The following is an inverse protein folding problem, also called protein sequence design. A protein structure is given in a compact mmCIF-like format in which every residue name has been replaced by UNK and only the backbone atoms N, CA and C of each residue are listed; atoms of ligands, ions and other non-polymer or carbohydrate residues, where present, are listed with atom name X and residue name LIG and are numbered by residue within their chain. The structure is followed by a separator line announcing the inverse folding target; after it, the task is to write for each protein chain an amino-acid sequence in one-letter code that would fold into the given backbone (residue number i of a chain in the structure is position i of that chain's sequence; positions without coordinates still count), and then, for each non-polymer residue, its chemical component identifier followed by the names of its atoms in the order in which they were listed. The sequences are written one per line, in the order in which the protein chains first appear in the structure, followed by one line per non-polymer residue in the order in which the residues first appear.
data_IF_117017054880
#
_entry.id   IF_117017054880
#
_cell.length_a   1.000
_cell.length_b   1.000
_cell.length_c   1.000
_cell.angle_alpha   90.00
_cell.angle_beta   90.00
_cell.angle_gamma   90.00
#
_symmetry.space_group_name_H-M   'P 1'
#
loop_
_entity.id
_entity.type
_entity.pdbx_description
1 polymer ?
#
# COMPACT_ATOMS: atom_id res chain seq x y z
N UNK A 1 -18.24 2.93 24.71
CA UNK A 1 -17.52 1.92 25.76
C UNK A 1 -17.73 2.65 27.21
N UNK A 2 -18.26 1.90 28.29
CA UNK A 2 -18.77 2.30 29.65
C UNK A 2 -17.06 2.43 30.17
N UNK A 3 -16.69 3.62 30.92
CA UNK A 3 -15.18 3.77 31.84
C UNK A 3 -15.48 2.68 32.98
N UNK A 4 -15.95 1.71 32.88
CA UNK A 4 -15.97 1.15 34.32
C UNK A 4 -15.37 -0.38 33.70
N UNK A 5 -16.03 -0.44 31.99
CA UNK A 5 -15.74 -1.40 31.49
C UNK A 5 -13.93 -1.80 31.16
N UNK A 6 -13.42 -0.47 30.70
CA UNK A 6 -12.16 0.06 30.62
C UNK A 6 -11.29 -0.67 31.85
N UNK A 7 -11.41 -0.49 33.00
CA UNK A 7 -10.68 -0.47 34.20
C UNK A 7 -11.04 -2.05 34.19
N UNK A 8 -12.08 -2.72 34.28
CA UNK A 8 -11.95 -4.53 34.75
C UNK A 8 -11.26 -5.41 33.94
N UNK A 9 -11.33 -4.36 32.23
CA UNK A 9 -10.57 -4.95 31.19
C UNK A 9 -8.76 -5.32 31.67
N UNK A 10 -8.12 -4.02 32.05
CA UNK A 10 -7.31 -3.86 32.22
C UNK A 10 -6.73 -4.86 33.53
N UNK A 11 -7.61 -4.98 34.57
CA UNK A 11 -7.12 -5.94 35.49
C UNK A 11 -6.95 -7.41 35.31
N UNK A 12 -7.80 -7.53 34.34
CA UNK A 12 -7.94 -8.74 33.72
C UNK A 12 -6.43 -9.16 33.24
N UNK A 13 -6.56 -8.05 32.21
CA UNK A 13 -5.02 -8.63 31.45
C UNK A 13 -3.63 -8.77 32.33
N UNK A 14 -3.80 -7.26 33.76
CA UNK A 14 -2.59 -7.68 34.48
C UNK A 14 -2.46 -8.68 35.11
N UNK A 15 -3.85 -9.64 35.79
CA UNK A 15 -3.93 -10.93 36.26
C UNK A 15 -3.40 -11.76 35.23
N UNK A 16 -3.66 -12.04 34.15
CA UNK A 16 -3.45 -13.16 33.00
C UNK A 16 -1.32 -13.01 32.62
N UNK A 17 -1.38 -11.84 32.45
CA UNK A 17 0.05 -11.56 32.19
C UNK A 17 1.06 -11.74 33.18
N UNK A 18 0.54 -11.90 34.66
CA UNK A 18 1.70 -12.29 35.70
C UNK A 18 2.17 -13.84 35.77
N UNK A 19 1.20 -14.94 35.33
CA UNK A 19 1.84 -16.07 35.46
C UNK A 19 2.78 -16.11 33.90
N UNK A 20 2.42 -15.33 33.01
CA UNK A 20 3.32 -15.89 31.86
C UNK A 20 4.31 -15.70 31.98
N UNK A 21 4.78 -14.46 32.57
CA UNK A 21 6.03 -13.49 32.97
C UNK A 21 6.78 -14.64 33.53
N UNK A 22 6.40 -15.43 34.39
CA UNK A 22 6.83 -16.17 35.92
C UNK A 22 7.94 -17.09 34.81
N UNK A 23 7.04 -17.76 34.15
CA UNK A 23 7.69 -19.02 33.14
C UNK A 23 8.68 -18.77 32.07
N UNK A 24 7.92 -17.43 31.55
CA UNK A 24 9.67 -16.68 30.64
C UNK A 24 10.60 -16.40 31.23
N UNK A 25 10.79 -16.46 32.87
CA UNK A 25 11.82 -15.69 33.27
C UNK A 25 12.68 -17.25 33.66
N UNK A 26 11.91 -18.56 34.37
CA UNK A 26 12.49 -19.56 34.51
C UNK A 26 13.21 -20.21 33.31
N UNK A 27 12.07 -20.19 32.34
CA UNK A 27 13.52 -21.01 31.03
C UNK A 27 14.32 -20.20 30.81
N UNK A 28 14.07 -18.84 31.26
CA UNK A 28 15.23 -17.46 30.79
C UNK A 28 16.72 -18.43 31.36
N UNK A 29 16.46 -18.57 32.31
CA UNK A 29 17.32 -18.87 33.75
C UNK A 29 18.11 -20.32 32.99
N UNK A 30 16.82 -21.15 32.89
CA UNK A 30 17.43 -22.11 33.23
C UNK A 30 18.52 -22.13 31.24
N UNK A 31 17.88 -21.40 30.32
CA UNK A 31 18.67 -21.55 28.96
C UNK A 31 19.86 -20.62 29.15
N UNK A 32 19.80 -19.42 30.35
CA UNK A 32 21.26 -18.46 30.69
C UNK A 32 22.47 -19.67 31.37
N UNK A 33 22.09 -20.28 31.96
CA UNK A 33 22.52 -21.64 33.15
C UNK A 33 22.82 -22.79 32.41
N UNK A 34 23.02 -22.91 30.94
CA UNK A 34 23.38 -24.09 30.12
C UNK A 34 24.40 -24.37 29.96
N UNK A 35 24.89 -25.34 30.64
CA UNK A 35 26.36 -25.61 30.79
C UNK A 35 26.44 -26.69 29.22
N UNK A 36 27.19 -26.53 28.53
CA UNK A 36 27.45 -27.16 27.05
C UNK A 36 28.00 -28.48 27.74
N UNK A 37 27.65 -29.69 27.30
CA UNK A 37 28.38 -31.57 27.76
C UNK A 37 29.64 -30.91 26.73
N UNK A 38 30.41 -31.49 27.89
CA UNK A 38 31.66 -32.24 27.94
C UNK A 38 32.37 -32.70 26.33
N UNK A 39 31.64 -33.45 26.00
CA UNK A 39 31.97 -34.23 24.93
C UNK A 39 32.33 -33.64 23.26
N UNK A 40 31.30 -32.54 23.27
CA UNK A 40 31.49 -31.46 22.45
C UNK A 40 32.39 -30.09 21.96
N UNK A 41 33.03 -30.16 23.64
CA UNK A 41 33.62 -29.02 24.15
C UNK A 41 35.30 -29.02 23.07
N UNK A 42 35.32 -28.16 22.07
CA UNK A 42 36.60 -27.90 21.32
C UNK A 42 36.00 -28.04 19.88
N UNK A 43 34.88 -28.25 19.36
CA UNK A 43 34.66 -28.19 18.06
C UNK A 43 33.69 -27.60 17.25
N UNK A 44 33.82 -27.71 16.19
CA UNK A 44 32.83 -26.10 15.41
C UNK A 44 31.30 -25.97 15.76
N UNK A 45 31.08 -27.10 16.11
CA UNK A 45 29.64 -27.60 16.85
C UNK A 45 29.00 -26.73 18.28
N UNK A 46 30.75 -26.21 18.94
CA UNK A 46 30.67 -25.68 20.36
C UNK A 46 30.41 -24.05 20.29
N UNK A 47 31.25 -23.22 18.85
CA UNK A 47 31.55 -22.32 18.78
C UNK A 47 29.82 -21.83 17.91
N UNK A 48 29.30 -22.47 17.49
CA UNK A 48 28.24 -22.28 16.76
C UNK A 48 26.75 -22.59 17.54
N UNK A 49 26.92 -23.62 18.82
CA UNK A 49 25.88 -23.55 19.26
C UNK A 49 26.24 -22.32 20.54
N UNK A 50 27.52 -21.71 21.11
CA UNK A 50 28.08 -20.31 21.37
C UNK A 50 27.11 -19.29 20.78
N UNK A 51 27.46 -19.68 19.90
CA UNK A 51 26.74 -18.16 18.71
C UNK A 51 25.58 -17.94 18.71
N UNK A 52 24.48 -19.15 18.71
CA UNK A 52 23.12 -19.05 18.60
C UNK A 52 22.41 -19.11 19.85
N UNK A 53 23.28 -19.35 21.28
CA UNK A 53 23.43 -18.86 22.40
C UNK A 53 22.97 -17.57 23.13
N UNK A 54 24.68 -16.86 22.47
CA UNK A 54 24.46 -15.40 22.37
C UNK A 54 23.79 -14.61 21.59
N UNK A 55 23.62 -15.23 20.76
CA UNK A 55 22.23 -14.54 19.42
C UNK A 55 20.76 -14.30 20.66
N UNK A 56 20.26 -15.50 21.03
CA UNK A 56 19.21 -15.93 21.72
C UNK A 56 19.01 -14.94 22.97
N UNK A 57 19.94 -14.63 23.61
CA UNK A 57 20.34 -13.70 24.88
C UNK A 57 20.00 -12.41 24.48
N UNK A 58 20.68 -11.81 23.44
CA UNK A 58 20.63 -10.22 23.11
C UNK A 58 19.73 -10.11 22.21
N UNK A 59 18.60 -11.45 21.58
CA UNK A 59 17.71 -10.49 21.33
C UNK A 59 16.30 -10.75 22.22
N UNK A 60 16.41 -11.51 22.90
CA UNK A 60 15.93 -11.84 24.45
C UNK A 60 15.77 -10.49 25.34
N UNK A 61 16.44 -10.11 25.49
CA UNK A 61 17.50 -8.74 26.38
C UNK A 61 16.96 -7.17 25.79
N UNK A 62 16.99 -7.39 24.31
CA UNK A 62 15.87 -6.32 23.14
C UNK A 62 14.75 -6.63 23.48
N UNK A 63 14.47 -7.83 23.42
CA UNK A 63 12.85 -8.02 23.63
C UNK A 63 12.12 -7.15 25.28
N UNK A 64 12.80 -7.63 25.85
CA UNK A 64 12.73 -7.12 27.40
C UNK A 64 12.74 -5.80 27.65
N UNK A 65 13.90 -5.09 26.94
CA UNK A 65 14.06 -3.50 26.88
C UNK A 65 13.14 -3.43 26.29
N UNK A 66 12.17 -3.39 24.68
CA UNK A 66 11.42 -2.90 24.20
C UNK A 66 10.04 -2.96 25.22
N UNK A 67 9.78 -4.25 25.90
CA UNK A 67 8.77 -3.72 26.77
C UNK A 67 8.57 -2.67 27.63
N UNK A 68 9.68 -3.20 28.38
CA UNK A 68 10.25 -2.06 29.69
C UNK A 68 10.07 -0.53 28.86
N UNK A 69 10.45 -0.18 27.86
CA UNK A 69 10.64 0.88 26.97
C UNK A 69 9.00 1.72 26.69
N UNK A 70 8.32 0.74 26.16
CA UNK A 70 6.67 0.76 25.85
C UNK A 70 6.08 1.17 26.78
N UNK A 71 6.18 0.29 28.22
CA UNK A 71 5.72 0.86 29.53
C UNK A 71 6.13 1.95 30.06
N UNK A 72 7.48 2.69 29.92
CA UNK A 72 7.80 3.81 30.40
C UNK A 72 7.59 4.92 29.65
N UNK A 73 7.85 4.52 28.27
CA UNK A 73 7.04 6.00 27.31
C UNK A 73 5.89 5.27 26.27
N UNK A 74 4.54 5.30 26.88
CA UNK A 74 3.54 5.21 26.03
C UNK A 74 3.02 5.72 24.82
N UNK A 75 3.68 7.36 24.83
CA UNK A 75 3.16 8.14 23.66
C UNK A 75 4.36 7.53 22.32
N UNK A 76 5.53 7.19 22.59
CA UNK A 76 6.42 6.64 21.64
C UNK A 76 5.85 4.85 20.57
N UNK A 77 5.71 4.41 22.31
CA UNK A 77 5.35 3.26 21.90
C UNK A 77 3.75 2.96 20.69
N UNK A 78 3.11 4.18 21.22
CA UNK A 78 1.54 3.91 20.41
C UNK A 78 2.14 4.40 18.93
N UNK A 79 2.92 5.71 18.52
CA UNK A 79 3.02 6.09 17.57
C UNK A 79 4.08 4.72 17.04
N UNK A 80 4.92 3.86 17.42
CA UNK A 80 4.92 2.92 16.73
C UNK A 80 4.07 2.02 16.51
N UNK A 81 3.27 1.34 17.65
CA UNK A 81 1.92 0.22 17.21
C UNK A 81 1.82 0.71 15.97
N UNK A 82 0.91 2.04 15.73
CA UNK A 82 -0.15 2.50 14.71
C UNK A 82 0.76 2.72 13.53
N UNK A 83 1.83 2.83 13.41
CA UNK A 83 2.59 2.88 12.41
C UNK A 83 2.88 1.54 11.75
N UNK A 84 3.30 0.39 12.70
CA UNK A 84 3.04 -0.82 12.23
C UNK A 84 2.21 -1.16 11.77
N UNK A 85 1.06 -1.25 12.53
CA UNK A 85 -0.25 -1.50 12.19
C UNK A 85 -0.98 -1.14 10.94
N UNK A 86 -0.54 0.25 10.66
CA UNK A 86 -0.94 0.98 9.14
C UNK A 86 -0.18 0.56 7.85
N UNK A 87 0.79 0.05 8.07
CA UNK A 87 1.57 -0.60 7.11
C UNK A 87 1.19 -1.85 6.97
N UNK A 88 1.27 -3.00 7.79
CA UNK A 88 0.43 -4.17 7.98
C UNK A 88 -0.94 -4.04 7.25
N UNK A 89 -1.63 -3.43 7.84
CA UNK A 89 -3.30 -3.18 6.82
C UNK A 89 -3.47 -2.81 5.52
N UNK A 90 -2.47 -1.28 5.35
CA UNK A 90 -2.03 -1.36 3.81
C UNK A 90 -1.67 -2.04 3.08
N UNK A 91 -0.44 -3.11 3.76
CA UNK A 91 -0.09 -4.24 2.93
C UNK A 91 -1.05 -5.28 2.65
N UNK A 92 -2.47 -5.15 3.61
CA UNK A 92 -3.33 -6.43 2.80
C UNK A 92 -4.50 -5.65 2.18
N UNK A 93 -4.42 -4.54 1.85
CA UNK A 93 -5.40 -3.30 1.41
C UNK A 93 -4.91 -3.05 0.34
N UNK A 94 -3.31 -3.60 -0.30
CA UNK A 94 -2.96 -3.49 -1.35
C UNK A 94 -3.67 -3.67 -2.55
N UNK A 95 -4.05 -3.18 -3.43
CA UNK A 95 -4.55 -3.08 -4.61
C UNK A 95 -4.12 -4.18 -5.85
N UNK A 96 -4.50 -4.93 -6.63
CA UNK A 96 -4.00 -6.01 -7.42
C UNK A 96 -4.32 -5.21 -9.16
N UNK A 97 -3.39 -5.84 -9.90
CA UNK A 97 -3.88 -5.51 -11.12
C UNK A 97 -4.85 -6.31 -11.67
N UNK A 98 -5.47 -7.30 -11.39
CA UNK A 98 -6.82 -6.99 -11.19
C UNK A 98 -8.06 -6.23 -11.54
N UNK A 99 -8.08 -5.61 -9.79
CA UNK A 99 -8.52 -5.05 -9.63
C UNK A 99 -8.72 -3.64 -10.25
N UNK A 100 -7.26 -3.06 -10.80
CA UNK A 100 -7.65 -2.34 -11.73
C UNK A 100 -8.19 -2.43 -13.03
N UNK A 101 -8.19 -3.73 -13.54
CA UNK A 101 -9.02 -4.08 -14.58
C UNK A 101 -10.56 -3.59 -14.40
N UNK A 102 -10.75 -4.47 -13.30
CA UNK A 102 -12.64 -4.24 -12.81
C UNK A 102 -12.94 -2.93 -12.52
N UNK A 103 -12.02 -2.24 -11.84
CA UNK A 103 -12.47 -0.74 -12.12
C UNK A 103 -12.38 0.12 -13.05
N UNK A 104 -11.59 0.16 -13.62
CA UNK A 104 -11.51 0.27 -15.47
C UNK A 104 -12.91 0.20 -16.26
N UNK A 105 -13.00 -1.64 -16.38
CA UNK A 105 -14.20 -2.09 -16.75
C UNK A 105 -15.72 -1.39 -16.16
N UNK A 106 -15.69 -1.48 -14.95
CA UNK A 106 -16.77 -0.65 -14.27
C UNK A 106 -16.94 0.59 -14.84
N UNK A 107 -16.21 1.47 -14.58
CA UNK A 107 -16.09 3.01 -15.00
C UNK A 107 -16.33 2.98 -16.39
N UNK A 108 -15.84 2.21 -17.69
CA UNK A 108 -16.56 2.32 -18.94
C UNK A 108 -17.48 1.81 -19.14
N UNK A 109 -18.45 0.81 -18.27
CA UNK A 109 -20.08 1.06 -18.30
C UNK A 109 -20.38 1.99 -17.82
N UNK A 110 -20.36 2.87 -16.68
CA UNK A 110 -20.69 3.93 -16.42
C UNK A 110 -20.49 5.16 -17.30
N UNK A 111 -19.43 4.87 -18.14
CA UNK A 111 -19.35 5.97 -18.83
C UNK A 111 -20.47 5.80 -20.21
N UNK A 112 -20.57 4.57 -20.42
CA UNK A 112 -21.50 4.34 -21.82
C UNK A 112 -23.18 4.39 -21.46
N UNK A 113 -22.90 4.10 -19.95
CA UNK A 113 -24.68 4.94 -19.63
C UNK A 113 -25.12 6.05 -19.84
N UNK A 114 -24.15 6.92 -19.49
CA UNK A 114 -24.39 8.58 -19.48
C UNK A 114 -24.57 8.95 -21.29
N UNK A 115 -25.30 9.83 -21.93
CA UNK A 115 -25.51 10.13 -22.87
C UNK A 115 -24.32 10.93 -23.84
N UNK A 116 -23.85 10.84 -24.90
CA UNK A 116 -22.50 11.43 -25.24
C UNK A 116 -22.23 12.93 -25.36
N UNK A 117 -23.73 13.41 -25.53
CA UNK A 117 -23.20 14.81 -25.34
C UNK A 117 -22.98 15.74 -23.82
N UNK A 118 -23.35 14.97 -23.20
CA UNK A 118 -23.23 15.51 -21.52
C UNK A 118 -21.70 14.28 -20.96
N UNK A 119 -21.39 13.93 -21.81
CA UNK A 119 -20.06 12.95 -20.72
C UNK A 119 -19.19 13.98 -20.81
N UNK A 120 -18.42 13.63 -19.46
CA UNK A 120 -17.02 14.68 -19.72
C UNK A 120 -16.14 14.03 -20.37
N UNK A 121 -15.79 15.04 -21.38
CA UNK A 121 -14.33 14.95 -22.61
C UNK A 121 -12.89 14.26 -22.42
N UNK A 122 -12.74 14.61 -21.29
CA UNK A 122 -11.47 14.31 -20.47
C UNK A 122 -11.27 12.90 -19.81
N UNK A 123 -12.79 12.52 -18.79
CA UNK A 123 -12.85 11.05 -18.36
C UNK A 123 -12.82 9.85 -19.34
N UNK A 124 -13.47 10.58 -20.60
CA UNK A 124 -13.83 9.91 -21.86
C UNK A 124 -12.68 9.42 -22.86
N UNK A 125 -11.12 11.05 -22.71
CA UNK A 125 -10.35 9.78 -22.85
C UNK A 125 -9.58 9.32 -22.26
N UNK A 126 -9.39 9.38 -21.28
CA UNK A 126 -8.45 9.24 -20.41
C UNK A 126 -9.24 7.93 -20.33
N UNK A 127 -10.25 7.19 -20.07
CA UNK A 127 -10.59 5.63 -19.73
C UNK A 127 -10.69 5.16 -21.42
N UNK A 128 -10.52 5.71 -22.43
CA UNK A 128 -10.13 4.81 -24.07
C UNK A 128 -8.96 4.94 -24.16
N UNK A 129 -7.66 5.91 -23.85
CA UNK A 129 -6.56 5.86 -23.61
C UNK A 129 -5.93 4.73 -22.98
N UNK A 130 -6.33 4.50 -21.60
CA UNK A 130 -6.13 3.24 -21.07
C UNK A 130 -6.62 2.01 -21.25
N UNK A 131 -7.67 1.45 -21.99
CA UNK A 131 -8.47 0.54 -22.68
C UNK A 131 -7.40 0.26 -23.90
N UNK A 132 -7.18 1.51 -24.17
CA UNK A 132 -5.71 0.80 -25.80
C UNK A 132 -4.69 0.84 -25.36
N UNK A 133 -4.26 1.19 -24.10
CA UNK A 133 -2.55 0.45 -23.65
C UNK A 133 -3.30 -0.96 -23.08
N UNK A 134 -3.92 -1.17 -22.44
CA UNK A 134 -4.59 -2.45 -22.44
C UNK A 134 -4.67 -3.43 -23.15
N UNK A 135 -5.21 -2.96 -24.45
CA UNK A 135 -5.27 -3.61 -25.09
C UNK A 135 -3.87 -4.16 -25.92
N UNK A 136 -3.41 -3.16 -25.85
CA UNK A 136 -1.46 -2.93 -26.58
C UNK A 136 -0.51 -4.04 -25.55
N UNK A 137 -0.85 -4.51 -24.18
CA UNK A 137 -0.19 -4.84 -23.33
C UNK A 137 0.85 -4.32 -22.90
N UNK A 138 0.98 -3.09 -22.47
CA UNK A 138 1.97 -2.32 -21.84
C UNK A 138 1.52 -1.83 -20.33
N UNK A 139 0.71 -2.35 -20.24
CA UNK A 139 0.45 -2.15 -18.66
C UNK A 139 1.12 -3.05 -17.65
N UNK A 140 2.04 -2.49 -16.81
CA UNK A 140 2.65 -3.23 -15.36
C UNK A 140 2.12 -2.83 -14.09
N UNK A 141 2.09 -3.86 -13.47
CA UNK A 141 2.30 -3.37 -11.54
C UNK A 141 3.21 -3.43 -11.35
N UNK A 142 3.34 -2.55 -10.49
CA UNK A 142 4.96 -2.61 -9.18
C UNK A 142 4.31 -2.38 -7.88
N UNK A 143 4.75 -3.56 -7.75
CA UNK A 143 4.30 -3.86 -5.95
C UNK A 143 4.85 -3.62 -4.88
N UNK A 144 4.72 -2.34 -3.62
CA UNK A 144 5.95 -1.57 -3.30
C UNK A 144 5.78 -2.35 -1.69
N UNK A 145 4.57 -3.10 -1.65
CA UNK A 145 4.14 -3.77 -0.13
C UNK A 145 3.03 -2.73 0.58
N UNK A 146 3.09 -1.72 0.85
CA UNK A 146 2.07 -0.88 1.33
C UNK A 146 1.22 -0.08 0.41
N UNK A 147 1.81 0.09 -1.16
CA UNK A 147 1.36 0.61 -2.11
C UNK A 147 1.82 -0.09 -3.54
N UNK A 148 0.12 0.59 -4.47
CA UNK A 148 1.03 -0.24 -6.28
C UNK A 148 1.04 0.76 -6.15
N UNK A 149 1.79 0.65 -7.50
CA UNK A 149 1.73 1.88 -8.97
C UNK A 149 1.38 1.27 -10.28
N UNK A 150 0.65 1.36 -10.76
CA UNK A 150 0.47 1.00 -12.24
C UNK A 150 1.29 2.04 -13.27
N UNK A 151 2.44 1.42 -13.85
CA UNK A 151 2.75 2.26 -15.15
C UNK A 151 3.01 1.52 -16.01
N UNK A 152 3.77 2.42 -17.43
CA UNK A 152 3.46 1.87 -18.36
C UNK A 152 4.95 1.52 -19.00
N UNK A 153 4.98 0.20 -19.93
CA UNK A 153 6.33 0.00 -20.35
C UNK A 153 6.01 0.30 -21.74
N UNK A 154 7.36 0.39 -22.94
CA UNK A 154 6.96 0.58 -23.82
C UNK A 154 6.43 -0.69 -25.27
N UNK A 155 6.60 -2.13 -24.64
CA UNK A 155 6.07 -2.71 -25.53
C UNK A 155 5.50 -4.23 -24.57
N UNK A 156 4.60 -4.94 -25.25
CA UNK A 156 4.29 -5.75 -24.67
C UNK A 156 4.83 -6.86 -24.30
N UNK A 157 4.74 -8.10 -23.30
CA UNK A 157 5.52 -8.76 -22.40
C UNK A 157 5.96 -9.82 -23.08
N UNK A 158 5.01 -9.88 -24.08
CA UNK A 158 5.24 -11.29 -25.10
C UNK A 158 6.11 -10.79 -26.34
N UNK A 159 6.63 -9.43 -26.81
CA UNK A 159 7.18 -8.51 -28.03
C UNK A 159 8.53 -9.58 -27.37
N UNK A 160 9.22 -9.98 -28.16
CA UNK A 160 10.61 -10.48 -28.57
C UNK A 160 11.14 -9.67 -29.47
N UNK A 161 10.94 -8.69 -29.71
CA UNK A 161 11.47 -7.93 -30.78
C UNK A 161 13.41 -7.41 -30.28
N UNK A 162 13.80 -7.06 -31.38
CA UNK A 162 15.31 -6.70 -30.59
C UNK A 162 15.32 -4.94 -30.04
N UNK A 163 14.15 -3.94 -30.17
CA UNK A 163 13.99 -3.23 -29.20
C UNK A 163 13.93 -3.14 -27.87
N UNK A 164 12.47 -4.08 -27.73
CA UNK A 164 12.24 -4.73 -26.47
C UNK A 164 13.32 -5.67 -25.45
N UNK A 165 14.24 -6.20 -26.38
CA UNK A 165 14.95 -7.05 -25.68
C UNK A 165 15.92 -6.24 -25.31
N UNK A 166 16.95 -5.37 -25.91
CA UNK A 166 18.13 -4.79 -25.55
C UNK A 166 18.14 -3.75 -24.30
N UNK A 167 19.08 -4.46 -23.54
CA UNK A 167 18.49 -3.77 -21.83
C UNK A 167 19.18 -2.05 -22.44
N UNK A 168 20.23 -1.22 -23.01
CA UNK A 168 20.11 -0.11 -23.49
C UNK A 168 19.30 0.57 -23.36
N UNK A 169 18.07 -0.48 -24.37
CA UNK A 169 16.52 0.80 -24.94
C UNK A 169 15.69 0.73 -23.96
N UNK A 170 16.05 -0.15 -22.35
CA UNK A 170 15.00 -0.20 -21.57
C UNK A 170 14.66 1.84 -20.94
N UNK A 171 13.37 1.54 -20.17
CA UNK A 171 13.35 2.89 -19.69
C UNK A 171 14.25 2.98 -18.47
N UNK A 172 14.92 4.60 -18.57
CA UNK A 172 15.72 4.87 -17.72
C UNK A 172 14.95 4.83 -16.56
N UNK A 173 15.87 4.83 -15.17
CA UNK A 173 15.44 5.18 -13.81
C UNK A 173 14.82 6.88 -13.17
N UNK A 174 15.80 7.52 -14.17
CA UNK A 174 15.85 8.65 -13.48
C UNK A 174 14.17 9.83 -13.97
N UNK A 175 13.60 9.19 -15.46
CA UNK A 175 12.29 9.10 -16.07
C UNK A 175 11.51 8.32 -15.62
N UNK A 176 11.25 7.47 -14.93
CA UNK A 176 10.53 6.43 -14.29
C UNK A 176 9.32 7.25 -13.82
N UNK A 177 9.01 8.18 -13.53
CA UNK A 177 7.82 9.00 -12.68
C UNK A 177 6.91 9.15 -13.94
N UNK A 178 7.44 9.57 -14.80
CA UNK A 178 6.60 10.61 -15.95
C UNK A 178 5.63 8.84 -16.92
N UNK A 179 6.12 8.36 -16.29
CA UNK A 179 5.74 6.42 -16.79
C UNK A 179 4.44 5.99 -15.86
N UNK A 180 4.71 6.66 -14.91
CA UNK A 180 3.32 6.70 -13.66
C UNK A 180 2.11 6.85 -14.33
N UNK A 181 0.97 6.17 -14.03
CA UNK A 181 -0.18 6.05 -14.48
C UNK A 181 -1.05 6.33 -13.45
N UNK A 182 -1.28 5.21 -12.54
CA UNK A 182 -1.97 5.01 -11.48
C UNK A 182 -1.17 5.26 -10.05
N UNK A 183 -1.56 5.14 -9.31
CA UNK A 183 -1.46 5.11 -7.45
C UNK A 183 -2.43 4.26 -6.75
N UNK A 184 -2.40 2.92 -6.68
CA UNK A 184 -3.10 2.36 -5.54
C UNK A 184 -2.95 2.31 -4.08
N UNK A 185 -3.83 2.14 -3.50
CA UNK A 185 -3.60 2.48 -2.15
C UNK A 185 -4.42 2.51 -1.29
N UNK A 186 -5.13 1.43 -0.28
CA UNK A 186 -6.19 1.25 0.46
C UNK A 186 -7.23 0.63 -0.10
N UNK A 187 -7.10 -0.17 -1.23
CA UNK A 187 -8.27 -0.61 -2.13
C UNK A 187 -8.94 -0.21 -3.16
N UNK A 188 -8.06 1.51 -3.16
CA UNK A 188 -8.40 1.86 -4.54
C UNK A 188 -7.40 2.87 -5.43
N UNK A 189 -7.58 2.97 -6.89
CA UNK A 189 -6.77 3.60 -7.73
C UNK A 189 -7.37 5.30 -7.78
N UNK A 190 -6.26 5.81 -7.10
CA UNK A 190 -6.94 7.02 -7.25
C UNK A 190 -6.77 8.04 -7.86
N UNK A 191 -5.95 7.74 -8.84
CA UNK A 191 -5.59 8.58 -10.58
C UNK A 191 -7.23 8.35 -11.25
N UNK A 192 -7.21 6.94 -11.06
CA UNK A 192 -8.37 6.60 -12.10
C UNK A 192 -9.77 7.45 -11.36
N UNK A 193 -9.88 6.96 -10.38
CA UNK A 193 -10.86 7.56 -9.29
C UNK A 193 -11.47 8.66 -9.39
N UNK A 194 -10.40 9.59 -9.24
CA UNK A 194 -9.89 11.04 -9.46
C UNK A 194 -10.89 11.96 -10.92
N UNK A 195 -10.61 10.81 -12.17
CA UNK A 195 -10.06 10.92 -13.41
C UNK A 195 -11.89 10.94 -13.72
N UNK A 196 -12.70 10.17 -12.73
CA UNK A 196 -14.06 9.48 -13.41
C UNK A 196 -15.29 10.46 -12.19
N UNK A 197 -14.34 11.66 -11.64
CA UNK A 197 -15.38 12.65 -10.18
C UNK A 197 -16.20 13.36 -11.57
N UNK A 198 -17.14 13.58 -11.19
CA UNK A 198 -18.55 14.36 -12.31
C UNK A 198 -17.98 13.98 -13.83
N UNK A 199 -18.17 12.62 -14.04
CA UNK A 199 -18.06 11.75 -15.17
C UNK A 199 -19.05 12.63 -16.40
N UNK A 200 -19.91 12.76 -15.65
CA UNK A 200 -21.40 13.10 -16.59
C UNK A 200 -21.82 14.36 -16.25
N UNK A 201 -20.73 14.90 -15.74
CA UNK A 201 -21.08 16.55 -16.56
C UNK A 201 -19.90 16.96 -17.49
N UNK A 202 -20.62 17.93 -18.63
CA UNK A 202 -19.59 18.24 -19.58
C UNK A 202 -19.62 19.70 -19.02
N UNK A 203 -18.28 20.65 -18.81
CA UNK A 203 -18.22 22.14 -18.58
C UNK A 203 -18.44 22.57 -19.95
N UNK A 204 -18.50 22.23 -21.06
CA UNK A 204 -18.25 22.83 -22.88
C UNK A 204 -19.76 22.99 -23.04
N UNK A 205 -20.91 22.47 -22.57
CA UNK A 205 -22.07 22.71 -22.80
C UNK A 205 -22.36 24.39 -21.80
N UNK A 206 -22.03 24.28 -20.48
CA UNK A 206 -22.35 25.57 -20.01
C UNK A 206 -21.58 26.87 -20.46
N UNK A 207 -20.48 26.32 -21.04
CA UNK A 207 -19.64 28.29 -21.73
C UNK A 207 -20.70 28.34 -22.80
N UNK A 208 -21.30 27.17 -23.42
CA UNK A 208 -21.43 27.64 -24.51
C UNK A 208 -23.04 28.78 -24.32
N UNK A 209 -23.46 28.11 -23.26
CA UNK A 209 -24.92 28.74 -22.96
C UNK A 209 -24.42 30.17 -22.02
N UNK A 210 -23.42 30.38 -21.34
CA UNK A 210 -23.23 32.10 -21.40
C UNK A 210 -22.78 32.73 -22.37
N UNK A 211 -22.14 32.15 -23.34
CA UNK A 211 -21.98 33.20 -24.63
C UNK A 211 -23.34 33.50 -25.18
N UNK A 212 -24.24 32.39 -25.17
CA UNK A 212 -25.73 32.93 -25.85
C UNK A 212 -26.45 33.76 -24.87
N UNK A 213 -26.84 33.56 -23.85
CA UNK A 213 -27.30 34.47 -23.43
C UNK A 213 -26.22 36.26 -22.83
N UNK A 214 -25.12 36.24 -23.10
CA UNK A 214 -24.33 37.26 -23.29
C UNK A 214 -24.50 38.06 -24.83
N UNK A 215 -24.66 37.38 -25.77
CA UNK A 215 -25.04 38.24 -27.03
C UNK A 215 -26.46 38.14 -26.97
N UNK A 216 -27.69 37.62 -27.04
CA UNK A 216 -28.93 38.34 -26.97
C UNK A 216 -28.95 38.96 -25.79
N UNK A 217 -28.28 39.87 -24.45
CA UNK A 217 -28.51 40.93 -24.12
C UNK A 217 -27.69 42.29 -24.46
N UNK A 218 -26.93 42.22 -25.44
CA UNK A 218 -26.25 42.94 -26.49
C UNK A 218 -27.02 43.27 -27.59
N UNK A 219 -28.18 42.31 -27.86
CA UNK A 219 -28.83 42.80 -28.85
C UNK A 219 -30.43 43.15 -28.40
N UNK A 220 -30.59 43.47 -27.25
CA UNK A 220 -32.28 43.87 -26.80
C UNK A 220 -31.97 45.49 -26.42
N UNK A 221 -30.15 45.90 -26.93
CA UNK A 221 -30.40 47.67 -26.31
C UNK A 221 -30.24 48.47 -27.75
N UNK A 222 -30.83 47.71 -28.94
CA UNK A 222 -30.90 49.04 -29.91
C UNK A 222 -32.61 49.37 -30.06
#
# INVERSE_FOLDING_TARGET
MSSQQIFQLSHKLRATFKPLTSKFNEIGIKIRNYEMPEKVKGTFLERWAKYWHGLYIDYKDVALDVVKDCTERPVHATIYITLLGSCFYSNRHNPDETMFREQLIQNSIKLIQVGEPIRNPVSVQHIKWLERCYNEGLIRRLNLGVLSLIWLDNYDKYCSSYKAVCPYLKPRYITFYERIVDVGFLGKWWILDRKMKDYDVNEAEFCVAETVNNTGTVSATC
#
